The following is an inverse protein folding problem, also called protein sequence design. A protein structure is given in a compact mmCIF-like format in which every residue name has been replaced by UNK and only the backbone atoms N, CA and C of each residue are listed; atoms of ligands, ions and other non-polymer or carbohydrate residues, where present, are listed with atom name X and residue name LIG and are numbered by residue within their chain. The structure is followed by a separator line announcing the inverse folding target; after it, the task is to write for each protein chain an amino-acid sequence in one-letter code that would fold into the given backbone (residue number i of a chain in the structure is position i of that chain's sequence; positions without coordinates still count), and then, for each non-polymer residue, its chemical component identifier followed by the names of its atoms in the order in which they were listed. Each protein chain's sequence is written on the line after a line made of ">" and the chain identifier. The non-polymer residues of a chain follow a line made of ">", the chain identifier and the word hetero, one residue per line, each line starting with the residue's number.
data_IF_267305280983
#
_entry.id   IF_267305280983
#
_cell.length_a   1.000
_cell.length_b   1.000
_cell.length_c   1.000
_cell.angle_alpha   90.00
_cell.angle_beta   90.00
_cell.angle_gamma   90.00
#
_symmetry.space_group_name_H-M   'P 1'
#
loop_
_entity.id
_entity.type
_entity.pdbx_description
1 polymer ?
#
# COMPACT_ATOMS: atom_id res chain seq x y z
N UNK A 1 21.29 15.22 -18.44
CA UNK A 1 21.29 16.13 -17.71
C UNK A 1 20.21 15.91 -16.90
N UNK A 2 20.78 15.69 -14.79
CA UNK A 2 20.30 15.06 -14.32
C UNK A 2 18.75 16.03 -13.79
N UNK A 3 17.37 16.42 -13.66
CA UNK A 3 16.81 17.45 -13.44
C UNK A 3 16.42 16.91 -12.14
N UNK A 4 17.31 17.08 -11.27
CA UNK A 4 16.35 16.80 -9.80
C UNK A 4 14.72 17.57 -9.18
N UNK A 5 14.76 18.56 -10.49
CA UNK A 5 12.92 19.06 -10.56
C UNK A 5 12.21 18.10 -11.14
N UNK A 6 12.57 17.17 -11.76
CA UNK A 6 11.77 16.13 -12.14
C UNK A 6 11.47 15.09 -10.92
N UNK A 7 12.77 14.83 -10.39
CA UNK A 7 12.54 13.87 -9.03
C UNK A 7 11.34 14.00 -8.61
N UNK A 8 12.09 15.79 -7.48
CA UNK A 8 10.48 16.08 -6.90
C UNK A 8 9.17 16.44 -7.78
N UNK A 9 9.16 16.87 -8.34
CA UNK A 9 7.74 16.90 -9.23
C UNK A 9 7.46 15.04 -9.32
N UNK A 10 7.97 14.41 -9.17
CA UNK A 10 7.48 12.92 -9.57
C UNK A 10 7.11 12.20 -8.37
N UNK A 11 8.18 12.53 -7.45
CA UNK A 11 7.80 12.32 -5.96
C UNK A 11 6.66 12.95 -5.02
N UNK A 12 6.32 14.18 -5.86
CA UNK A 12 5.52 14.75 -5.03
C UNK A 12 3.78 14.34 -5.89
N UNK A 13 4.29 14.05 -7.12
CA UNK A 13 2.54 13.22 -7.69
C UNK A 13 2.78 11.79 -7.38
N UNK A 14 3.46 11.31 -6.63
CA UNK A 14 3.20 10.19 -5.75
C UNK A 14 3.07 10.38 -4.38
N UNK A 15 3.04 11.68 -3.95
CA UNK A 15 2.28 11.66 -2.58
C UNK A 15 0.94 11.96 -3.05
N UNK A 16 0.30 13.01 -4.03
CA UNK A 16 -1.05 13.28 -4.01
C UNK A 16 -1.52 11.96 -4.47
N UNK A 17 -1.30 11.00 -5.29
CA UNK A 17 -1.63 9.78 -5.45
C UNK A 17 -1.86 8.89 -4.35
N UNK A 18 -0.79 8.48 -3.67
CA UNK A 18 -1.13 7.49 -2.56
C UNK A 18 -2.19 8.26 -1.31
N UNK A 19 -1.60 9.38 -0.94
CA UNK A 19 -2.19 10.71 -0.48
C UNK A 19 -3.30 10.38 -0.27
N UNK A 20 -3.96 10.80 -1.82
CA UNK A 20 -5.36 10.75 -1.97
C UNK A 20 -6.01 9.52 -1.72
N UNK A 21 -5.50 8.50 -1.91
CA UNK A 21 -5.90 6.65 -1.65
C UNK A 21 -6.08 6.85 -0.27
N UNK A 22 -5.13 7.07 0.65
CA UNK A 22 -4.98 7.24 2.28
C UNK A 22 -6.11 7.89 2.23
N UNK A 23 -6.11 9.50 2.11
CA UNK A 23 -7.25 10.08 2.90
C UNK A 23 -8.73 9.25 2.27
N UNK A 24 -9.07 8.87 1.41
CA UNK A 24 -10.51 8.35 0.61
C UNK A 24 -10.56 7.28 1.62
N UNK A 25 -9.92 6.53 1.86
CA UNK A 25 -10.09 5.16 2.92
C UNK A 25 -9.21 4.99 4.45
N UNK A 26 -8.69 5.71 4.42
CA UNK A 26 -8.18 5.54 5.97
C UNK A 26 -8.43 6.73 6.92
N UNK A 27 -8.51 8.13 5.80
CA UNK A 27 -8.83 9.24 6.52
C UNK A 27 -10.58 9.60 6.78
N UNK A 28 -11.45 8.57 5.63
CA UNK A 28 -12.63 8.78 5.71
C UNK A 28 -13.54 7.81 5.59
N UNK A 29 -13.08 6.61 5.00
CA UNK A 29 -13.50 5.61 5.12
C UNK A 29 -14.07 4.80 6.16
N UNK A 30 -12.74 4.32 6.78
CA UNK A 30 -12.11 3.61 7.71
C UNK A 30 -13.06 3.99 9.07
N UNK A 31 -12.60 5.66 9.40
CA UNK A 31 -13.68 5.79 10.72
C UNK A 31 -14.81 6.43 10.36
N UNK A 32 -15.72 6.52 8.90
CA UNK A 32 -17.06 6.60 9.55
C UNK A 32 -17.62 5.18 9.11
N UNK A 33 -16.98 4.00 8.97
CA UNK A 33 -17.29 2.50 9.21
C UNK A 33 -17.73 2.28 10.16
N UNK A 34 -16.32 2.80 11.27
CA UNK A 34 -16.40 2.92 12.83
C UNK A 34 -17.38 3.42 13.64
N UNK A 35 -18.44 4.20 12.93
CA UNK A 35 -19.04 4.83 13.53
C UNK A 35 -20.15 3.91 13.85
N UNK A 36 -20.37 3.04 13.31
CA UNK A 36 -21.37 1.94 12.61
C UNK A 36 -21.10 0.49 12.95
N UNK A 37 -19.93 0.19 12.57
CA UNK A 37 -19.27 -1.14 12.42
C UNK A 37 -18.70 -1.60 13.81
N UNK A 38 -18.40 -2.84 13.97
CA UNK A 38 -17.24 -3.50 14.88
C UNK A 38 -15.69 -2.82 14.49
N UNK A 39 -14.90 -1.99 14.91
CA UNK A 39 -13.42 -2.02 14.76
C UNK A 39 -13.10 -3.25 13.81
N UNK A 40 -13.45 -4.41 14.17
CA UNK A 40 -12.84 -5.59 12.80
C UNK A 40 -13.40 -5.22 11.77
N UNK A 41 -14.85 -5.22 11.76
CA UNK A 41 -15.75 -5.43 10.94
C UNK A 41 -15.61 -3.63 9.68
N UNK A 42 -15.18 -2.79 10.41
CA UNK A 42 -14.63 -1.54 9.54
C UNK A 42 -13.46 -1.68 9.06
N UNK A 43 -12.35 -2.17 9.15
CA UNK A 43 -11.12 -2.64 8.98
C UNK A 43 -10.97 -3.57 7.88
N UNK A 44 -12.25 -5.00 8.05
CA UNK A 44 -12.16 -5.83 6.77
C UNK A 44 -12.68 -5.00 5.75
N UNK A 45 -14.55 -4.31 6.07
CA UNK A 45 -14.71 -4.29 4.61
C UNK A 45 -14.02 -2.20 4.15
N UNK A 46 -13.32 -1.57 5.09
CA UNK A 46 -12.61 -0.53 4.44
C UNK A 46 -11.39 -1.78 3.58
N UNK A 47 -10.77 -1.90 3.94
CA UNK A 47 -9.55 -2.94 3.39
C UNK A 47 -10.43 -3.69 2.03
N UNK A 48 -11.23 -4.06 2.03
CA UNK A 48 -11.73 -4.85 1.03
C UNK A 48 -12.43 -3.85 -0.75
N UNK A 49 -12.58 -3.27 -0.09
CA UNK A 49 -13.15 -2.08 -1.12
C UNK A 49 -11.88 -1.52 -1.46
N UNK A 50 -10.62 -1.05 -0.95
CA UNK A 50 -9.08 -0.72 -1.41
C UNK A 50 -8.67 -1.70 -2.21
N UNK A 51 -8.58 -2.96 -2.11
CA UNK A 51 -8.65 -4.24 -3.09
C UNK A 51 -9.22 -4.06 -4.11
N UNK A 52 -10.51 -3.94 -4.15
CA UNK A 52 -11.71 -4.21 -5.18
C UNK A 52 -11.73 -3.00 -6.34
N UNK A 53 -10.99 -1.75 -5.75
CA UNK A 53 -10.79 -0.74 -6.48
C UNK A 53 -9.82 -0.96 -7.59
N UNK A 54 -8.74 -1.97 -7.49
CA UNK A 54 -7.24 -2.12 -8.11
C UNK A 54 -8.39 -3.57 -9.36
N UNK A 55 -9.70 -3.82 -8.98
CA UNK A 55 -9.95 -5.08 -9.73
C UNK A 55 -9.45 -4.96 -11.72
N UNK A 56 -9.83 -3.41 -11.61
CA UNK A 56 -9.60 -3.49 -12.93
C UNK A 56 -7.96 -3.09 -13.64
N UNK A 57 -7.31 -3.24 -12.18
CA UNK A 57 -6.21 -3.04 -12.93
C UNK A 57 -5.15 -4.30 -14.13
N UNK A 58 -4.36 -4.30 -14.74
CA UNK A 58 -3.58 -4.78 -15.62
C UNK A 58 -3.31 -6.08 -14.62
N UNK A 59 -3.30 -7.09 -15.29
CA UNK A 59 -2.73 -8.24 -14.64
C UNK A 59 -2.99 -8.46 -13.52
N UNK A 60 -4.48 -7.59 -12.69
CA UNK A 60 -4.73 -8.17 -11.08
C UNK A 60 -5.36 -10.00 -11.29
N UNK A 61 -4.94 -10.99 -10.09
CA UNK A 61 -4.69 -11.68 -9.85
C UNK A 61 -4.99 -12.10 -8.38
N UNK A 62 -5.81 -13.14 -7.79
CA UNK A 62 -5.78 -13.35 -6.45
C UNK A 62 -4.41 -13.19 -5.67
N UNK A 63 -3.13 -13.19 -6.16
CA UNK A 63 -1.79 -13.05 -4.76
C UNK A 63 -2.21 -11.34 -4.71
N UNK A 64 -2.82 -10.83 -6.00
CA UNK A 64 -2.07 -9.25 -5.78
C UNK A 64 -3.51 -8.77 -5.24
N UNK A 65 -4.42 -9.22 -5.08
CA UNK A 65 -6.19 -9.11 -4.20
C UNK A 65 -5.38 -8.92 -3.12
N UNK A 66 -4.76 -10.15 -2.39
CA UNK A 66 -5.07 -10.73 -1.13
C UNK A 66 -3.74 -9.48 -0.37
N UNK A 67 -2.93 -9.34 -1.17
CA UNK A 67 -1.90 -8.12 -0.73
C UNK A 67 -2.00 -7.19 -0.76
N UNK A 68 -2.98 -6.44 -1.73
CA UNK A 68 -3.47 -4.63 -1.59
C UNK A 68 -4.51 -4.99 -0.48
N UNK A 69 -5.26 -6.21 -0.22
CA UNK A 69 -6.21 -6.41 0.81
C UNK A 69 -5.49 -6.02 1.93
N UNK A 70 -4.31 -6.73 2.68
CA UNK A 70 -3.31 -6.54 3.43
C UNK A 70 -2.41 -5.49 3.61
N UNK A 71 -2.39 -5.11 2.79
CA UNK A 71 -1.91 -3.35 2.89
C UNK A 71 -2.77 -2.79 3.29
N UNK A 72 -3.72 -2.52 2.86
CA UNK A 72 -4.64 -1.69 3.45
C UNK A 72 -4.79 -2.18 5.00
N UNK A 73 -5.08 -3.08 5.19
CA UNK A 73 -5.04 -3.63 7.00
C UNK A 73 -4.04 -2.88 7.64
N UNK A 74 -3.34 -3.12 7.12
CA UNK A 74 -1.74 -2.54 7.50
C UNK A 74 -1.57 -1.15 7.82
N UNK A 75 -2.09 -0.37 6.76
CA UNK A 75 -2.08 0.92 6.75
C UNK A 75 -3.24 1.56 7.98
N UNK A 76 -4.56 0.56 7.69
CA UNK A 76 -5.50 1.21 8.44
C UNK A 76 -5.06 0.63 10.03
N UNK A 77 -4.57 0.26 10.20
CA UNK A 77 -3.94 -0.29 11.57
C UNK A 77 -3.10 0.64 11.80
N UNK A 78 -2.08 1.00 11.25
CA UNK A 78 -0.94 2.17 11.33
C UNK A 78 -1.63 3.65 11.54
N UNK A 79 -2.69 4.14 10.83
CA UNK A 79 -3.36 5.18 10.59
C UNK A 79 -4.21 5.27 12.35
N UNK A 80 -4.85 4.25 12.87
CA UNK A 80 -5.48 3.89 14.33
C UNK A 80 -4.18 4.00 15.32
N UNK A 81 -3.17 3.89 14.90
CA UNK A 81 -2.42 3.72 16.23
C UNK A 81 -1.75 5.01 16.34
N UNK A 82 -1.38 5.49 15.20
CA UNK A 82 -0.87 7.12 15.17
C UNK A 82 -1.70 8.09 14.96
N UNK A 83 -2.99 7.53 15.01
CA UNK A 83 -3.77 8.73 14.63
C UNK A 83 -3.77 9.86 13.60
N UNK A 84 -3.31 9.89 12.56
CA UNK A 84 -2.89 10.78 11.37
C UNK A 84 -2.87 9.56 10.14
N UNK A 85 -2.93 10.39 8.78
CA UNK A 85 -2.53 9.42 7.90
C UNK A 85 -1.60 9.96 7.00
N UNK A 86 -0.77 11.00 7.51
CA UNK A 86 0.28 11.81 6.95
C UNK A 86 1.70 10.73 6.75
N UNK A 87 1.90 9.83 8.32
CA UNK A 87 2.65 8.94 7.97
C UNK A 87 2.27 7.59 6.77
N UNK A 88 1.06 6.95 7.10
CA UNK A 88 0.70 6.13 6.13
C UNK A 88 0.71 6.76 4.26
N UNK A 89 0.49 8.13 4.41
CA UNK A 89 0.49 8.21 3.12
C UNK A 89 1.85 8.82 2.14
N UNK A 90 2.98 9.21 3.45
CA UNK A 90 4.51 8.80 3.15
C UNK A 90 4.85 7.83 2.97
N UNK A 91 4.82 6.52 3.53
CA UNK A 91 4.45 5.19 3.79
C UNK A 91 4.43 4.70 2.08
N UNK A 92 3.26 4.67 2.04
CA UNK A 92 2.37 4.81 0.50
C UNK A 92 3.42 5.50 -0.75
N UNK A 93 3.47 6.52 -0.99
CA UNK A 93 4.38 7.05 -1.87
C UNK A 93 5.39 7.00 -1.53
N UNK A 94 6.49 6.52 -1.02
CA UNK A 94 7.65 6.08 -0.98
C UNK A 94 7.44 4.73 -1.48
N UNK A 95 6.62 3.72 -1.25
CA UNK A 95 6.38 2.11 -1.91
C UNK A 95 6.72 2.49 -3.54
N UNK A 96 5.21 3.09 -4.01
CA UNK A 96 5.54 3.59 -4.74
C UNK A 96 6.46 4.09 -6.19
N UNK A 97 6.80 4.93 -5.22
CA UNK A 97 7.82 6.23 -5.72
C UNK A 97 9.14 4.69 -6.50
N UNK A 98 9.73 4.31 -5.16
CA UNK A 98 10.81 3.36 -4.81
C UNK A 98 10.40 2.27 -6.24
N UNK A 99 9.21 1.57 -6.26
CA UNK A 99 9.03 0.52 -7.24
C UNK A 99 9.02 0.64 -8.55
N UNK A 100 8.24 1.91 -9.17
CA UNK A 100 8.25 2.41 -10.26
C UNK A 100 9.13 3.60 -10.81
N UNK A 101 9.61 4.00 -10.21
CA UNK A 101 10.87 5.25 -10.61
C UNK A 101 12.22 4.72 -10.34
N UNK A 102 12.55 4.25 -8.98
CA UNK A 102 13.78 3.75 -8.45
C UNK A 102 14.12 2.35 -9.45
N UNK A 103 13.29 1.39 -8.89
CA UNK A 103 13.64 -0.02 -9.65
C UNK A 103 13.01 0.00 -11.04
N UNK A 104 12.26 0.74 -11.49
CA UNK A 104 11.14 0.60 -12.88
C UNK A 104 10.50 -0.54 -12.92
N UNK A 105 9.97 -1.30 -11.84
CA UNK A 105 9.39 -2.20 -11.67
C UNK A 105 7.67 -1.48 -12.14
N UNK A 106 6.46 -2.67 -12.30
CA UNK A 106 4.95 -2.08 -12.46
C UNK A 106 4.72 -2.09 -10.81
N UNK A 107 3.72 -0.56 -10.95
CA UNK A 107 3.17 -0.49 -9.74
C UNK A 107 1.77 -0.77 -9.97
N UNK A 108 1.34 -1.89 -8.96
CA UNK A 108 -0.42 -2.39 -9.01
C UNK A 108 -0.47 -2.43 -10.52
N UNK A 109 0.37 -3.08 -11.80
CA UNK A 109 -0.30 -3.28 -13.22
C UNK A 109 0.56 -2.36 -13.85
N UNK A 110 0.54 -1.21 -13.13
CA UNK A 110 1.03 -0.11 -13.95
C UNK A 110 2.09 0.56 -14.30
N UNK A 111 3.09 0.23 -15.72
CA UNK A 111 4.27 0.38 -15.72
C UNK A 111 4.57 2.24 -16.05
N UNK A 112 5.63 2.43 -15.15
CA UNK A 112 5.90 3.57 -15.04
C UNK A 112 7.69 3.49 -15.39
N UNK A 113 7.59 4.89 -16.96
CA UNK A 113 8.89 4.94 -17.34
C UNK A 113 9.68 5.84 -16.64
N UNK A 114 10.47 5.20 -15.44
CA UNK A 114 11.40 6.09 -14.65
C UNK A 114 12.22 7.24 -15.15
N UNK A 115 12.81 8.24 -14.61
CA UNK A 115 14.01 9.07 -14.72
C UNK A 115 15.85 8.30 -14.46
N UNK A 116 15.26 7.06 -13.62
CA UNK A 116 16.68 6.57 -13.20
C UNK A 116 17.20 5.29 -14.59
N UNK A 117 18.46 5.20 -14.70
CA UNK A 117 18.50 3.86 -15.08
C UNK A 117 18.43 2.26 -14.81
N UNK A 118 17.78 2.67 -13.68
CA UNK A 118 17.82 0.84 -12.90
C UNK A 118 16.48 0.53 -13.70
N UNK A 119 16.69 -0.35 -14.29
CA UNK A 119 15.16 -1.23 -14.92
C UNK A 119 15.67 -2.71 -14.78
N UNK A 120 14.86 -3.33 -13.62
CA UNK A 120 14.81 -4.64 -12.69
C UNK A 120 13.72 -5.00 -13.46
N UNK A 121 14.10 -6.37 -13.87
CA UNK A 121 13.14 -7.10 -14.56
C UNK A 121 12.90 -8.23 -13.95
N UNK A 122 11.65 -8.86 -13.53
CA UNK A 122 11.20 -9.86 -12.91
C UNK A 122 11.33 -11.15 -13.77
N UNK A 123 12.51 -11.87 -12.73
CA UNK A 123 13.05 -13.55 -13.22
C UNK A 123 12.62 -14.38 -12.14
N UNK A 124 12.03 -15.55 -12.73
CA UNK A 124 11.47 -16.53 -11.96
C UNK A 124 10.34 -16.59 -11.74
N UNK A 125 9.74 -17.78 -10.87
CA UNK A 125 8.05 -17.64 -10.97
C UNK A 125 7.20 -16.41 -11.05
N UNK A 126 6.28 -16.21 -11.15
CA UNK A 126 5.28 -14.79 -11.28
C UNK A 126 4.75 -14.99 -9.79
N UNK A 127 4.69 -16.36 -9.04
CA UNK A 127 3.75 -16.07 -7.88
C UNK A 127 4.88 -15.42 -6.92
N UNK A 128 6.04 -15.81 -7.19
CA UNK A 128 7.07 -15.40 -6.21
C UNK A 128 7.56 -14.03 -6.13
N UNK A 129 7.85 -12.96 -7.80
CA UNK A 129 7.89 -11.98 -7.70
C UNK A 129 6.69 -11.20 -7.98
N UNK A 130 5.69 -11.57 -8.47
CA UNK A 130 4.39 -10.76 -8.96
C UNK A 130 4.56 -10.00 -9.94
N UNK A 131 5.73 -10.77 -11.21
CA UNK A 131 5.61 -10.66 -12.72
C UNK A 131 5.09 -9.19 -12.89
N UNK A 132 4.45 -8.90 -13.96
CA UNK A 132 3.75 -7.76 -14.83
C UNK A 132 2.79 -7.00 -13.71
N UNK A 133 2.42 -7.42 -12.45
CA UNK A 133 1.42 -6.63 -10.96
C UNK A 133 2.50 -5.58 -10.61
N UNK A 134 4.26 -6.53 -10.39
CA UNK A 134 4.96 -5.95 -9.93
C UNK A 134 5.32 -6.60 -8.35
N UNK A 135 5.75 -6.31 -7.72
CA UNK A 135 6.38 -7.46 -6.14
C UNK A 135 5.18 -7.13 -5.92
N UNK A 136 4.20 -6.55 -5.71
CA UNK A 136 2.87 -6.77 -4.83
C UNK A 136 1.82 -7.84 -5.41
N UNK A 137 1.95 -8.68 -6.53
CA UNK A 137 1.51 -9.66 -6.70
C UNK A 137 2.01 -10.71 -6.60
N UNK A 138 3.65 -10.90 -5.59
CA UNK A 138 4.28 -12.17 -5.49
C UNK A 138 3.89 -12.35 -3.64
N UNK A 139 4.18 -13.25 -3.16
CA UNK A 139 3.91 -13.88 -2.00
C UNK A 139 5.12 -13.64 -1.58
N UNK A 140 6.37 -12.72 -1.97
CA UNK A 140 7.39 -12.06 -0.75
C UNK A 140 6.78 -11.13 -0.14
N UNK A 141 5.94 -10.42 -0.57
CA UNK A 141 5.07 -8.86 -0.32
C UNK A 141 3.84 -9.46 0.62
N UNK A 142 3.31 -10.57 0.36
CA UNK A 142 2.30 -11.36 1.55
C UNK A 142 3.02 -11.79 2.60
N UNK A 143 4.22 -12.28 3.09
CA UNK A 143 4.61 -12.57 3.97
C UNK A 143 5.33 -10.80 4.98
N UNK A 144 6.01 -10.21 4.43
CA UNK A 144 6.11 -9.24 5.01
C UNK A 144 4.96 -8.08 5.42
N UNK A 145 3.89 -8.21 4.16
CA UNK A 145 2.62 -7.37 5.24
C UNK A 145 1.79 -7.99 6.11
N UNK A 146 1.56 -9.31 6.16
CA UNK A 146 1.21 -10.07 7.37
C UNK A 146 2.40 -9.96 8.63
N UNK A 147 3.42 -10.47 8.43
CA UNK A 147 4.27 -9.59 9.39
C UNK A 147 3.88 -8.75 10.13
N UNK A 148 4.62 -7.34 9.08
CA UNK A 148 4.33 -6.03 9.70
C UNK A 148 2.74 -5.44 10.52
N UNK A 149 1.76 -5.77 9.64
CA UNK A 149 0.04 -6.22 10.57
C UNK A 149 -0.59 -7.29 11.56
N UNK A 150 0.54 -8.18 11.78
CA UNK A 150 0.98 -8.94 13.25
C UNK A 150 1.08 -7.90 14.30
N UNK A 151 2.55 -7.39 14.06
CA UNK A 151 3.57 -6.49 14.80
C UNK A 151 2.37 -5.26 15.17
N UNK A 152 1.89 -4.58 14.14
CA UNK A 152 1.26 -3.73 14.18
C UNK A 152 0.00 -3.64 15.63
N UNK A 153 -0.55 -4.75 14.79
CA UNK A 153 -1.82 -5.33 15.19
C UNK A 153 -1.60 -5.63 16.89
N UNK A 154 -0.40 -6.12 17.63
CA UNK A 154 0.46 -6.53 18.84
C UNK A 154 0.48 -5.19 19.30
N UNK A 155 1.14 -4.39 18.62
CA UNK A 155 1.50 -3.13 19.15
C UNK A 155 0.31 -1.59 19.69
N UNK A 156 -0.76 -1.98 19.04
CA UNK A 156 -2.04 -1.30 19.23
C UNK A 156 -2.80 -1.96 20.33
N UNK A 157 -3.07 -3.37 20.49
CA UNK A 157 -3.91 -4.13 21.42
C UNK A 157 -2.55 -3.85 22.97
N UNK A 158 -1.37 -3.93 22.96
CA UNK A 158 -0.85 -3.23 24.31
C UNK A 158 -1.14 -2.12 24.70
N UNK A 159 -1.01 -1.27 23.51
CA UNK A 159 -1.20 0.48 23.92
C UNK A 159 -2.85 0.40 24.39
N UNK A 160 -3.64 0.10 23.94
CA UNK A 160 -5.03 0.02 24.38
C UNK A 160 -5.55 -0.78 25.48
N UNK A 161 -4.74 -1.77 26.02
CA UNK A 161 -4.55 -2.34 27.51
C UNK A 161 -4.17 -1.38 28.79
N UNK A 162 -2.97 -0.18 28.27
CA UNK A 162 -2.26 0.24 29.17
C UNK A 162 -2.99 2.09 29.17
N UNK A 163 -4.17 2.22 28.59
CA UNK A 163 -5.17 3.37 28.47
C UNK A 163 -6.33 3.58 29.52
N UNK A 164 -6.32 1.84 29.62
CA UNK A 164 -7.53 1.44 30.57
C UNK A 164 -6.82 2.08 31.94
#
# INVERSE_FOLDING_TARGET
>A
MRDWQSVAVVFLAWMLQGGKEELIYRGWLFPLLGVKLSPAAALFVSSLLFSLAHGLNANFNVISFLNLFLFAILTALYAAYTGNIWGVSGLHAAWNWMQGNVFGLPVSGVVYRGFYPIQMHSVGPEWLNGGNFGPEGGIVVTLVLLLASVILGYLHFTRSVQRR
#
